data_IF_330889327853
#
_entry.id   IF_330889327853
#
_cell.length_a   1.000
_cell.length_b   1.000
_cell.length_c   1.000
_cell.angle_alpha   90.00
_cell.angle_beta   90.00
_cell.angle_gamma   90.00
#
_symmetry.space_group_name_H-M   'P 1'
#
loop_
_entity.id
_entity.type
_entity.pdbx_description
1 polymer ?
#
# COMPACT_ATOMS: atom_id res chain seq x y z
N UNK A 1 9.73 -28.43 -58.91
CA UNK A 1 8.30 -27.61 -58.38
C UNK A 1 7.61 -28.43 -58.12
N UNK A 2 7.36 -29.57 -58.63
CA UNK A 2 6.00 -30.76 -58.54
C UNK A 2 6.81 -31.29 -57.31
N UNK A 3 7.93 -31.87 -57.05
CA UNK A 3 8.51 -32.24 -55.94
C UNK A 3 8.13 -31.91 -54.22
N UNK A 4 8.64 -30.32 -54.40
CA UNK A 4 8.12 -29.26 -53.46
C UNK A 4 6.77 -29.30 -52.96
N UNK A 5 6.03 -28.90 -54.44
CA UNK A 5 4.65 -28.63 -53.94
C UNK A 5 3.60 -30.26 -53.42
N UNK A 6 4.26 -31.52 -53.50
CA UNK A 6 3.52 -32.49 -53.12
C UNK A 6 4.30 -32.82 -51.69
N UNK A 7 5.93 -32.36 -51.39
CA UNK A 7 6.05 -32.31 -50.02
C UNK A 7 5.50 -31.58 -49.28
N UNK A 8 5.31 -29.80 -49.37
CA UNK A 8 4.03 -28.93 -48.86
C UNK A 8 2.97 -29.61 -48.34
N UNK A 9 2.34 -30.34 -49.51
CA UNK A 9 1.10 -30.69 -49.51
C UNK A 9 0.53 -31.61 -48.29
N UNK A 10 1.88 -32.75 -48.44
CA UNK A 10 2.30 -34.07 -47.48
C UNK A 10 2.14 -33.36 -45.59
N UNK A 11 2.90 -32.09 -45.74
CA UNK A 11 3.21 -31.54 -44.59
C UNK A 11 2.22 -30.96 -44.04
N UNK A 12 0.86 -30.22 -44.89
CA UNK A 12 -0.21 -29.61 -44.69
C UNK A 12 -1.12 -30.59 -44.02
N UNK A 13 -1.11 -31.83 -44.65
CA UNK A 13 -1.80 -32.98 -44.74
C UNK A 13 -1.44 -33.33 -43.05
N UNK A 14 -0.53 -33.61 -42.81
CA UNK A 14 -0.14 -34.01 -41.71
C UNK A 14 -0.36 -33.40 -40.05
N UNK A 15 -0.17 -31.79 -40.67
CA UNK A 15 -0.24 -30.89 -39.91
C UNK A 15 -1.87 -30.69 -39.27
N UNK A 16 -3.17 -30.48 -40.37
CA UNK A 16 -4.13 -30.86 -40.24
C UNK A 16 -4.71 -31.80 -39.51
N UNK A 17 -4.22 -33.32 -39.81
CA UNK A 17 -4.63 -34.47 -38.88
C UNK A 17 -3.77 -34.08 -37.20
N UNK A 18 -3.10 -34.19 -37.19
CA UNK A 18 -2.18 -33.86 -35.90
C UNK A 18 -3.41 -32.26 -35.25
N UNK A 19 -3.60 -31.49 -35.95
CA UNK A 19 -4.41 -30.72 -35.47
C UNK A 19 -6.12 -31.15 -35.22
N UNK A 20 -6.42 -32.07 -35.63
CA UNK A 20 -7.71 -32.35 -35.84
C UNK A 20 -7.83 -33.66 -34.40
N UNK A 21 -6.75 -34.36 -34.24
CA UNK A 21 -6.48 -35.12 -33.67
C UNK A 21 -6.58 -34.36 -32.14
N UNK A 22 -5.17 -33.44 -31.84
CA UNK A 22 -5.51 -32.69 -30.72
C UNK A 22 -6.71 -32.08 -30.44
N UNK A 23 -7.51 -31.48 -31.32
CA UNK A 23 -8.57 -30.61 -31.03
C UNK A 23 -9.65 -31.87 -30.17
N UNK A 24 -9.27 -33.44 -30.87
CA UNK A 24 -10.49 -34.20 -30.48
C UNK A 24 -10.20 -34.26 -29.47
N UNK A 25 -9.24 -34.62 -28.80
CA UNK A 25 -8.88 -35.22 -27.68
C UNK A 25 -9.42 -33.67 -26.35
N UNK A 26 -9.11 -32.82 -26.72
CA UNK A 26 -9.09 -31.28 -26.01
C UNK A 26 -10.83 -31.47 -25.41
N UNK A 27 -11.81 -31.15 -26.73
CA UNK A 27 -12.78 -31.55 -26.59
C UNK A 27 -13.29 -32.24 -25.87
N UNK A 28 -13.05 -33.81 -26.04
CA UNK A 28 -13.70 -34.90 -25.33
C UNK A 28 -13.00 -34.59 -23.70
N UNK A 29 -11.79 -34.28 -23.32
CA UNK A 29 -11.76 -34.34 -21.98
C UNK A 29 -12.58 -32.97 -21.56
N UNK A 30 -12.52 -31.99 -22.13
CA UNK A 30 -13.08 -30.66 -21.18
C UNK A 30 -14.36 -31.26 -20.95
N UNK A 31 -15.50 -31.79 -22.07
CA UNK A 31 -16.36 -32.49 -21.88
C UNK A 31 -16.79 -33.20 -20.89
N UNK A 32 -15.70 -34.72 -20.79
CA UNK A 32 -16.00 -35.19 -19.64
C UNK A 32 -15.92 -34.44 -18.29
N UNK A 33 -14.59 -33.84 -17.74
CA UNK A 33 -15.08 -32.89 -17.02
C UNK A 33 -15.48 -32.08 -16.18
N UNK A 34 -16.30 -31.54 -17.29
CA UNK A 34 -17.28 -30.64 -17.39
C UNK A 34 -19.00 -31.50 -16.89
N UNK A 35 -18.95 -32.69 -17.24
CA UNK A 35 -19.96 -33.27 -16.71
C UNK A 35 -19.49 -34.31 -15.24
N UNK A 36 -18.65 -34.36 -15.29
CA UNK A 36 -17.84 -34.86 -13.60
C UNK A 36 -18.34 -33.84 -12.86
N UNK A 37 -17.58 -32.46 -12.88
CA UNK A 37 -17.82 -31.47 -12.15
C UNK A 37 -19.56 -31.26 -11.94
N UNK A 38 -20.53 -31.28 -12.56
CA UNK A 38 -22.28 -30.95 -12.36
C UNK A 38 -22.38 -32.27 -12.07
N UNK A 39 -21.98 -33.54 -11.53
CA UNK A 39 -22.51 -34.81 -11.27
C UNK A 39 -22.33 -34.42 -9.55
N UNK A 40 -23.87 -34.61 -9.21
CA UNK A 40 -23.88 -34.47 -8.31
C UNK A 40 -23.86 -36.05 -7.39
N UNK A 41 -23.94 -36.64 -7.56
CA UNK A 41 -23.99 -38.04 -8.22
C UNK A 41 -22.48 -38.65 -7.12
N UNK A 42 -21.70 -38.19 -7.59
CA UNK A 42 -20.05 -37.92 -7.46
C UNK A 42 -19.61 -37.65 -6.12
N UNK A 43 -18.93 -38.09 -5.22
CA UNK A 43 -18.17 -37.28 -3.59
C UNK A 43 -18.00 -36.23 -4.48
N UNK A 44 -18.15 -35.01 -3.23
CA UNK A 44 -17.82 -33.41 -3.28
C UNK A 44 -16.00 -33.76 -3.74
N UNK A 45 -14.78 -34.24 -3.31
CA UNK A 45 -13.36 -34.35 -3.91
C UNK A 45 -13.55 -34.75 -5.44
N UNK A 46 -14.09 -35.59 -6.26
CA UNK A 46 -14.26 -35.64 -7.21
C UNK A 46 -14.79 -34.63 -8.11
N UNK A 47 -15.62 -33.96 -7.82
CA UNK A 47 -16.44 -32.69 -8.23
C UNK A 47 -14.99 -31.83 -8.42
N UNK A 48 -14.92 -31.68 -7.15
CA UNK A 48 -13.75 -30.40 -7.18
C UNK A 48 -12.70 -30.53 -7.58
N UNK A 49 -11.87 -31.75 -8.06
CA UNK A 49 -10.95 -32.18 -8.54
C UNK A 49 -11.32 -31.80 -9.89
N UNK A 50 -12.17 -32.83 -10.34
CA UNK A 50 -12.67 -32.09 -12.12
C UNK A 50 -12.94 -30.82 -12.36
N UNK A 51 -13.93 -29.72 -11.50
CA UNK A 51 -13.97 -28.74 -11.52
C UNK A 51 -12.80 -28.04 -11.88
N UNK A 52 -11.47 -28.06 -10.99
CA UNK A 52 -9.96 -27.65 -11.24
C UNK A 52 -9.18 -28.15 -12.59
N UNK A 53 -9.49 -29.66 -13.17
CA UNK A 53 -9.07 -29.92 -14.34
C UNK A 53 -9.35 -29.05 -15.58
N UNK A 54 -11.14 -29.06 -14.93
CA UNK A 54 -11.52 -28.27 -16.49
C UNK A 54 -11.06 -26.46 -16.29
N UNK A 55 -10.77 -26.02 -15.11
CA UNK A 55 -10.35 -24.50 -14.93
C UNK A 55 -8.88 -24.80 -15.97
N UNK A 56 -8.44 -25.73 -15.44
CA UNK A 56 -7.05 -25.80 -16.14
C UNK A 56 -6.61 -25.68 -17.45
N UNK A 57 -7.90 -26.40 -18.33
CA UNK A 57 -8.54 -26.31 -20.07
C UNK A 57 -8.63 -25.12 -20.34
N UNK A 58 -9.72 -24.71 -19.48
CA UNK A 58 -10.01 -23.10 -20.38
C UNK A 58 -9.13 -21.83 -19.38
N UNK A 59 -8.11 -21.83 -18.59
CA UNK A 59 -6.71 -20.73 -18.75
C UNK A 59 -6.50 -20.99 -19.52
N UNK A 60 -5.37 -22.76 -20.14
CA UNK A 60 -5.12 -22.63 -21.41
C UNK A 60 -5.48 -22.52 -22.30
N UNK A 61 -6.81 -22.36 -22.59
CA UNK A 61 -7.94 -22.02 -23.89
C UNK A 61 -7.89 -20.08 -23.55
N UNK A 62 -7.74 -19.66 -22.45
CA UNK A 62 -7.66 -17.93 -22.34
C UNK A 62 -6.13 -17.56 -23.01
N UNK A 63 -5.23 -18.13 -22.37
CA UNK A 63 -3.79 -17.76 -22.96
C UNK A 63 -3.79 -18.12 -24.21
N UNK A 64 -3.98 -19.39 -24.59
CA UNK A 64 -4.14 -19.86 -26.17
C UNK A 64 -4.77 -18.26 -27.52
N UNK A 65 -5.89 -17.68 -26.52
CA UNK A 65 -6.72 -16.74 -27.66
C UNK A 65 -5.68 -15.60 -27.40
N UNK A 66 -4.95 -15.44 -26.16
CA UNK A 66 -4.09 -14.04 -26.27
C UNK A 66 -3.09 -14.06 -26.63
N UNK A 67 -2.27 -15.15 -26.62
CA UNK A 67 -0.63 -15.58 -27.11
C UNK A 67 -0.46 -16.38 -28.25
N UNK A 68 -1.27 -16.74 -28.65
CA UNK A 68 -1.67 -17.33 -30.23
C UNK A 68 -1.38 -19.42 -30.03
N UNK A 69 -2.16 -20.18 -30.84
CA UNK A 69 -2.30 -21.23 -30.50
C UNK A 69 -0.91 -21.94 -30.71
N UNK A 70 -0.40 -23.28 -29.87
CA UNK A 70 0.50 -23.78 -30.22
C UNK A 70 0.77 -24.27 -32.20
N UNK A 71 2.21 -24.21 -32.26
CA UNK A 71 2.34 -24.24 -34.11
C UNK A 71 1.38 -25.72 -34.77
N UNK A 72 1.33 -26.85 -34.01
CA UNK A 72 0.30 -28.20 -34.63
C UNK A 72 -1.02 -27.98 -34.78
N UNK A 73 -1.45 -26.69 -33.87
CA UNK A 73 -3.06 -26.30 -34.03
C UNK A 73 -3.16 -25.28 -35.01
N UNK A 74 -2.16 -24.22 -35.53
CA UNK A 74 -2.49 -23.35 -36.70
C UNK A 74 -2.63 -23.83 -38.14
N UNK A 75 -3.06 -25.31 -38.32
CA UNK A 75 -3.43 -25.44 -39.74
C UNK A 75 -4.68 -25.16 -40.28
N UNK A 76 -5.40 -24.59 -39.40
CA UNK A 76 -6.80 -23.92 -39.74
C UNK A 76 -7.76 -24.35 -39.18
N UNK A 77 -7.27 -25.39 -38.20
CA UNK A 77 -8.62 -26.43 -37.22
C UNK A 77 -8.87 -25.46 -36.25
N UNK A 78 -8.43 -24.43 -35.42
CA UNK A 78 -8.39 -23.80 -33.98
C UNK A 78 -9.84 -23.64 -33.81
N UNK A 79 -9.89 -24.01 -32.77
CA UNK A 79 -11.19 -24.10 -32.07
C UNK A 79 -11.45 -23.55 -30.89
N UNK A 80 -10.49 -22.84 -30.02
CA UNK A 80 -10.11 -22.33 -28.80
C UNK A 80 -11.04 -21.60 -28.74
N UNK A 81 -11.76 -20.39 -29.47
CA UNK A 81 -12.27 -18.80 -29.02
C UNK A 81 -13.67 -20.56 -28.65
N UNK A 82 -14.31 -20.91 -29.60
CA UNK A 82 -15.69 -21.64 -29.65
C UNK A 82 -15.76 -22.69 -28.30
N UNK A 83 -14.77 -23.26 -28.16
CA UNK A 83 -15.03 -23.96 -27.40
C UNK A 83 -14.55 -23.70 -25.70
N UNK A 84 -14.02 -22.49 -25.69
CA UNK A 84 -13.85 -21.96 -24.38
C UNK A 84 -15.50 -21.32 -24.45
N UNK A 85 -16.47 -20.75 -25.04
CA UNK A 85 -17.80 -20.20 -25.66
C UNK A 85 -18.65 -21.31 -24.63
N UNK A 86 -18.42 -22.05 -25.57
CA UNK A 86 -19.51 -23.00 -24.58
C UNK A 86 -19.33 -24.29 -23.66
N UNK A 87 -17.80 -24.23 -23.18
CA UNK A 87 -17.23 -24.77 -22.28
C UNK A 87 -17.40 -23.77 -21.00
N UNK A 88 -17.46 -22.62 -21.23
CA UNK A 88 -17.25 -21.70 -19.60
C UNK A 88 -18.86 -21.91 -19.03
N UNK A 89 -20.05 -21.74 -19.68
CA UNK A 89 -21.16 -21.82 -19.07
C UNK A 89 -20.79 -22.89 -17.91
N UNK A 90 -21.11 -24.61 -18.39
CA UNK A 90 -20.87 -25.53 -17.83
C UNK A 90 -19.96 -25.74 -16.54
N UNK A 91 -18.67 -24.45 -16.92
CA UNK A 91 -17.74 -24.46 -15.94
C UNK A 91 -18.53 -23.25 -14.38
N UNK A 92 -19.40 -22.44 -14.75
CA UNK A 92 -19.81 -21.33 -14.66
C UNK A 92 -21.04 -22.05 -13.33
N UNK A 93 -21.50 -23.01 -14.11
CA UNK A 93 -22.74 -23.33 -13.49
C UNK A 93 -22.20 -24.59 -12.41
N UNK A 94 -20.87 -25.15 -12.48
CA UNK A 94 -20.63 -25.88 -11.14
C UNK A 94 -19.80 -25.05 -10.35
N UNK A 95 -18.95 -24.52 -10.68
CA UNK A 95 -17.81 -23.64 -9.74
C UNK A 95 -19.51 -22.44 -9.06
N UNK A 96 -20.21 -21.47 -9.49
CA UNK A 96 -21.36 -21.11 -8.71
C UNK A 96 -21.56 -22.46 -7.26
N UNK A 97 -21.90 -23.48 -7.83
CA UNK A 97 -22.55 -24.67 -6.75
C UNK A 97 -21.25 -24.52 -5.82
N UNK A 98 -20.09 -24.96 -6.36
CA UNK A 98 -19.31 -25.56 -5.61
C UNK A 98 -18.08 -24.25 -5.22
N UNK A 99 -17.76 -23.52 -5.58
CA UNK A 99 -17.20 -22.09 -4.91
C UNK A 99 -18.05 -21.13 -4.60
N UNK A 100 -18.62 -20.61 -5.11
CA UNK A 100 -19.89 -18.90 -4.80
C UNK A 100 -20.24 -19.54 -3.71
N UNK A 101 -21.16 -20.69 -3.99
CA UNK A 101 -22.33 -20.78 -3.14
C UNK A 101 -21.89 -21.39 -1.78
N UNK A 102 -21.11 -22.12 -1.57
CA UNK A 102 -20.30 -22.84 -0.45
C UNK A 102 -19.65 -21.46 0.16
N UNK A 103 -18.70 -20.27 -0.64
CA UNK A 103 -18.07 -19.53 0.14
C UNK A 103 -18.69 -18.47 0.57
N UNK A 104 -20.24 -18.46 -0.13
CA UNK A 104 -20.75 -17.14 0.26
C UNK A 104 -21.40 -17.78 1.67
N UNK A 105 -21.88 -19.03 1.62
CA UNK A 105 -22.57 -19.45 2.71
C UNK A 105 -22.03 -19.27 3.91
N UNK A 106 -20.32 -19.60 3.74
CA UNK A 106 -19.40 -19.73 5.10
C UNK A 106 -19.37 -18.34 5.68
N UNK A 107 -19.55 -17.11 4.28
CA UNK A 107 -18.99 -16.12 4.70
C UNK A 107 -20.45 -15.31 5.64
N UNK A 108 -21.39 -15.44 5.42
CA UNK A 108 -22.74 -15.14 5.86
C UNK A 108 -22.92 -16.05 7.13
N UNK A 109 -22.82 -17.20 7.19
CA UNK A 109 -22.61 -17.85 8.79
C UNK A 109 -21.19 -17.26 9.68
N UNK A 110 -20.27 -16.86 9.56
CA UNK A 110 -19.34 -16.24 10.18
C UNK A 110 -19.75 -15.34 10.66
N UNK A 111 -20.16 -14.22 9.73
CA UNK A 111 -21.04 -12.88 9.86
C UNK A 111 -22.10 -12.63 11.07
N UNK A 112 -22.85 -13.76 10.44
CA UNK A 112 -24.06 -14.13 10.89
C UNK A 112 -23.67 -14.30 13.53
N UNK A 113 -22.86 -15.20 13.04
CA UNK A 113 -22.13 -15.31 14.47
C UNK A 113 -21.20 -14.55 14.86
N UNK A 114 -21.05 -13.47 14.36
CA UNK A 114 -20.08 -12.20 14.70
C UNK A 114 -21.26 -11.33 14.78
N UNK A 115 -22.40 -11.22 14.48
CA UNK A 115 -23.62 -10.32 15.32
C UNK A 115 -24.31 -10.80 16.23
N UNK A 116 -24.06 -11.98 16.68
CA UNK A 116 -24.83 -12.76 17.98
C UNK A 116 -23.89 -12.73 19.42
N UNK A 117 -22.82 -12.30 18.88
CA UNK A 117 -21.52 -11.78 20.19
C UNK A 117 -22.59 -10.69 20.85
N UNK A 118 -21.70 -10.71 21.98
CA UNK A 118 -22.38 -9.75 23.09
C UNK A 118 -21.62 -8.51 22.53
N UNK A 119 -22.31 -7.22 22.83
CA UNK A 119 -21.70 -6.05 22.84
C UNK A 119 -20.41 -5.27 23.45
N UNK A 120 -19.78 -6.17 24.34
CA UNK A 120 -18.52 -5.95 24.92
C UNK A 120 -17.93 -6.90 25.16
N UNK A 121 -18.07 -8.61 24.88
CA UNK A 121 -17.20 -9.33 24.66
C UNK A 121 -15.49 -9.38 24.07
N UNK A 122 -14.52 -9.67 24.49
CA UNK A 122 -13.23 -9.64 24.22
C UNK A 122 -13.20 -9.95 22.78
N UNK A 123 -13.99 -11.24 22.63
CA UNK A 123 -13.71 -11.44 21.49
C UNK A 123 -13.98 -10.89 20.52
N UNK A 124 -15.05 -10.13 20.34
CA UNK A 124 -15.56 -9.41 19.58
C UNK A 124 -14.29 -8.38 19.01
N UNK A 125 -13.86 -7.47 19.83
CA UNK A 125 -12.45 -7.28 20.07
C UNK A 125 -11.20 -7.50 19.44
N UNK A 126 -11.03 -8.69 19.93
CA UNK A 126 -10.01 -9.71 18.77
C UNK A 126 -10.17 -9.90 17.69
N UNK A 127 -11.76 -10.08 17.02
CA UNK A 127 -11.99 -10.42 15.60
C UNK A 127 -12.10 -9.60 14.88
N UNK A 128 -11.71 -8.46 15.44
CA UNK A 128 -12.65 -7.33 14.27
C UNK A 128 -12.12 -7.08 13.20
N UNK A 129 -10.84 -7.48 12.65
CA UNK A 129 -10.20 -6.93 11.41
C UNK A 129 -10.51 -8.52 10.51
N UNK A 130 -10.70 -9.41 11.56
CA UNK A 130 -10.94 -11.08 10.64
C UNK A 130 -11.91 -10.55 10.43
N UNK A 131 -13.56 -10.42 10.74
CA UNK A 131 -14.31 -10.24 10.58
C UNK A 131 -14.60 -8.66 9.82
N UNK A 132 -14.11 -8.03 9.25
CA UNK A 132 -13.94 -6.64 8.46
C UNK A 132 -13.44 -7.87 6.82
N UNK A 133 -12.41 -8.55 6.71
CA UNK A 133 -11.68 -8.99 5.74
C UNK A 133 -12.85 -9.76 5.01
N UNK A 134 -13.57 -10.37 6.23
CA UNK A 134 -14.73 -11.54 5.70
C UNK A 134 -16.06 -10.65 4.62
N UNK A 135 -16.36 -9.42 5.69
CA UNK A 135 -17.11 -8.53 4.98
C UNK A 135 -16.83 -8.37 3.67
N UNK A 136 -15.52 -7.48 3.56
CA UNK A 136 -14.78 -7.30 2.53
C UNK A 136 -14.87 -8.32 1.34
N UNK A 137 -14.82 -9.74 1.76
CA UNK A 137 -14.85 -10.69 0.75
C UNK A 137 -16.34 -11.09 0.18
N UNK A 138 -17.20 -11.06 1.03
CA UNK A 138 -18.36 -11.20 0.78
C UNK A 138 -18.94 -10.39 -0.50
N UNK A 139 -19.01 -8.88 -0.29
CA UNK A 139 -19.20 -7.50 -0.94
C UNK A 139 -18.43 -7.25 -1.73
N UNK A 140 -16.99 -8.43 -2.15
CA UNK A 140 -16.87 -8.49 -3.69
C UNK A 140 -17.72 -9.42 -4.24
N UNK A 141 -17.79 -10.40 -3.82
CA UNK A 141 -18.75 -11.80 -4.57
C UNK A 141 -20.36 -10.44 -5.30
N UNK A 142 -20.55 -9.42 -4.68
CA UNK A 142 -21.99 -9.19 -5.18
C UNK A 142 -21.17 -7.49 -6.21
N UNK A 143 -20.34 -7.03 -6.10
CA UNK A 143 -19.36 -6.14 -6.61
C UNK A 143 -18.67 -6.57 -7.36
N UNK A 144 -18.95 -6.82 -8.70
CA UNK A 144 -18.10 -7.13 -9.45
C UNK A 144 -16.56 -5.67 -10.37
N UNK A 145 -17.07 -4.68 -9.94
CA UNK A 145 -15.87 -3.73 -10.23
C UNK A 145 -14.79 -3.82 -8.93
N UNK A 146 -15.04 -4.69 -7.97
CA UNK A 146 -14.16 -4.63 -6.77
C UNK A 146 -13.83 -6.10 -6.72
N UNK A 147 -13.64 -7.06 -7.27
CA UNK A 147 -12.72 -7.86 -7.79
C UNK A 147 -11.38 -7.85 -7.02
N UNK A 148 -11.16 -8.67 -6.13
CA UNK A 148 -9.26 -8.70 -5.97
C UNK A 148 -9.46 -10.61 -5.75
N UNK A 149 -8.97 -11.13 -6.63
CA UNK A 149 -8.71 -12.47 -6.43
C UNK A 149 -7.95 -13.34 -5.48
N UNK A 150 -6.41 -12.69 -5.20
CA UNK A 150 -5.80 -12.61 -4.48
C UNK A 150 -6.02 -12.70 -2.79
N UNK A 151 -6.71 -11.43 -2.57
CA UNK A 151 -7.61 -11.11 -1.61
C UNK A 151 -8.31 -11.94 -0.75
N UNK A 152 -9.41 -12.15 -1.92
CA UNK A 152 -10.65 -13.24 -1.67
C UNK A 152 -10.10 -14.91 -1.39
N UNK A 153 -9.25 -15.21 -2.15
CA UNK A 153 -8.46 -16.51 -2.31
C UNK A 153 -7.87 -16.95 -0.46
N UNK A 154 -6.62 -15.61 -0.48
CA UNK A 154 -6.07 -15.71 0.63
C UNK A 154 -7.19 -15.39 2.13
N UNK A 155 -8.38 -14.83 1.88
CA UNK A 155 -9.13 -14.38 3.59
C UNK A 155 -9.84 -16.10 3.38
N UNK A 156 -10.20 -16.43 2.58
CA UNK A 156 -10.94 -18.01 2.49
C UNK A 156 -10.15 -19.21 3.18
N UNK A 157 -8.71 -18.86 2.77
CA UNK A 157 -7.74 -19.84 3.00
C UNK A 157 -7.50 -19.85 4.66
N UNK A 158 -7.52 -18.90 5.06
CA UNK A 158 -6.55 -18.45 6.26
C UNK A 158 -7.95 -18.51 7.76
N UNK A 159 -9.04 -18.40 7.04
CA UNK A 159 -10.35 -19.03 7.83
C UNK A 159 -10.66 -20.46 7.61
N UNK A 160 -9.98 -21.54 7.21
CA UNK A 160 -9.87 -22.99 6.93
C UNK A 160 -11.96 -23.24 6.28
N UNK A 161 -11.94 -22.47 5.58
CA UNK A 161 -13.07 -23.07 4.94
C UNK A 161 -13.02 -24.07 4.49
N UNK A 162 -14.09 -24.79 5.04
CA UNK A 162 -14.27 -26.19 5.23
C UNK A 162 -15.44 -26.53 3.94
N UNK A 163 -15.17 -27.90 3.19
CA UNK A 163 -16.36 -28.67 2.81
C UNK A 163 -15.68 -29.98 3.54
N UNK A 164 -17.40 -30.25 3.98
CA UNK A 164 -17.76 -31.80 4.20
C UNK A 164 -17.23 -32.53 3.26
N UNK A 165 -16.74 -33.84 4.23
CA UNK A 165 -15.83 -34.94 2.94
C UNK A 165 -15.35 -34.72 2.21
N UNK A 166 -14.31 -33.86 2.49
CA UNK A 166 -13.13 -33.09 1.35
C UNK A 166 -11.98 -33.63 2.04
N UNK A 167 -10.98 -34.43 1.72
CA UNK A 167 -9.61 -34.26 2.64
C UNK A 167 -8.84 -33.04 2.68
N UNK A 168 -8.12 -32.90 3.67
CA UNK A 168 -7.57 -31.88 3.74
C UNK A 168 -6.37 -31.52 2.49
N UNK A 169 -5.50 -32.49 2.20
CA UNK A 169 -4.52 -32.75 0.99
C UNK A 169 -5.19 -32.09 -0.11
N UNK A 170 -6.24 -32.89 -0.34
CA UNK A 170 -6.99 -32.10 -1.88
C UNK A 170 -7.60 -30.86 -2.00
N UNK A 171 -8.05 -30.31 -0.85
CA UNK A 171 -8.53 -29.34 -0.66
C UNK A 171 -7.53 -27.98 -0.76
N UNK A 172 -6.57 -28.23 -0.24
CA UNK A 172 -5.25 -27.11 -0.13
C UNK A 172 -4.83 -27.23 -1.48
N UNK A 173 -4.63 -28.37 -2.30
CA UNK A 173 -4.45 -28.48 -3.27
C UNK A 173 -5.25 -27.48 -4.67
N UNK A 174 -6.17 -27.28 -4.46
CA UNK A 174 -7.08 -27.35 -5.54
C UNK A 174 -7.97 -26.06 -5.17
N UNK A 175 -8.26 -26.02 -4.05
CA UNK A 175 -9.34 -25.12 -3.75
C UNK A 175 -8.73 -23.43 -3.56
N UNK A 176 -7.22 -22.73 -3.62
CA UNK A 176 -6.78 -21.71 -3.84
C UNK A 176 -6.87 -21.11 -5.27
N UNK A 177 -6.40 -22.37 -6.11
CA UNK A 177 -6.44 -21.91 -7.30
C UNK A 177 -8.09 -21.61 -8.08
N UNK A 178 -9.74 -22.48 -7.39
CA UNK A 178 -10.45 -22.24 -7.77
C UNK A 178 -11.02 -21.09 -7.31
N UNK A 179 -10.85 -20.56 -6.02
CA UNK A 179 -11.56 -19.45 -5.65
C UNK A 179 -11.18 -18.03 -6.29
N UNK A 180 -9.40 -17.99 -6.79
CA UNK A 180 -8.52 -17.11 -7.42
C UNK A 180 -9.04 -17.19 -8.86
N UNK A 181 -9.50 -17.97 -9.69
CA UNK A 181 -10.05 -18.13 -11.20
C UNK A 181 -11.54 -17.46 -11.09
N UNK A 182 -12.73 -18.44 -10.11
CA UNK A 182 -14.07 -17.68 -10.06
C UNK A 182 -13.93 -16.06 -9.65
N UNK A 183 -13.11 -15.51 -8.83
CA UNK A 183 -13.26 -13.88 -8.41
C UNK A 183 -12.46 -13.37 -9.69
N UNK A 184 -11.83 -13.81 -10.56
CA UNK A 184 -10.80 -13.03 -11.55
C UNK A 184 -11.53 -12.85 -12.61
N UNK A 185 -12.63 -14.01 -12.82
CA UNK A 185 -13.64 -13.75 -13.98
C UNK A 185 -14.53 -13.49 -13.40
N UNK A 186 -15.00 -12.50 -12.42
CA UNK A 186 -16.50 -12.05 -11.78
C UNK A 186 -16.66 -10.76 -12.63
N UNK A 187 -15.97 -9.59 -12.99
CA UNK A 187 -15.80 -9.05 -13.19
C UNK A 187 -16.55 -8.99 -14.78
N UNK A 188 -16.26 -10.10 -15.59
CA UNK A 188 -16.42 -10.58 -17.24
C UNK A 188 -17.88 -11.33 -16.73
N UNK A 189 -17.66 -11.83 -16.17
CA UNK A 189 -19.30 -12.54 -15.81
C UNK A 189 -20.41 -11.97 -14.69
N UNK A 190 -21.03 -10.90 -15.16
CA UNK A 190 -21.40 -10.03 -13.98
C UNK A 190 -22.88 -11.10 -13.19
N UNK A 191 -23.21 -11.85 -14.00
CA UNK A 191 -24.24 -12.69 -14.12
C UNK A 191 -23.81 -13.51 -12.64
N UNK A 192 -22.48 -13.90 -12.22
CA UNK A 192 -22.59 -14.95 -11.21
C UNK A 192 -22.28 -13.93 -9.67
N UNK A 193 -22.54 -12.90 -9.97
CA UNK A 193 -22.86 -12.22 -8.26
C UNK A 193 -23.75 -12.89 -7.92
N UNK A 194 -23.50 -12.79 -6.00
CA UNK A 194 -24.47 -13.04 -5.62
C UNK A 194 -25.23 -11.67 -4.87
N UNK A 195 -26.54 -11.62 -3.90
CA UNK A 195 -27.05 -10.55 -3.47
C UNK A 195 -27.11 -10.67 -1.68
N UNK A 196 -26.13 -10.30 -1.24
CA UNK A 196 -26.20 -10.44 0.17
C UNK A 196 -26.89 -9.76 1.26
N UNK A 197 -27.53 -10.43 2.13
CA UNK A 197 -28.95 -9.99 3.00
C UNK A 197 -28.75 -8.47 3.26
N UNK A 198 -29.25 -7.22 2.93
CA UNK A 198 -29.08 -6.23 3.21
C UNK A 198 -28.44 -5.95 4.88
N UNK A 199 -29.53 -6.32 5.95
CA UNK A 199 -29.69 -6.55 7.19
C UNK A 199 -28.22 -7.16 7.42
N UNK A 200 -27.61 -8.34 7.18
CA UNK A 200 -26.66 -8.91 7.84
C UNK A 200 -25.56 -7.59 7.13
N UNK A 201 -25.51 -7.34 6.24
CA UNK A 201 -24.28 -6.42 5.83
C UNK A 201 -24.02 -5.28 6.58
N UNK A 202 -25.48 -4.40 7.32
CA UNK A 202 -25.74 -3.45 7.61
C UNK A 202 -25.23 -3.26 9.29
N UNK A 203 -25.52 -4.61 9.70
CA UNK A 203 -25.37 -4.86 11.14
C UNK A 203 -24.17 -5.18 11.43
N UNK A 204 -23.08 -5.81 10.41
CA UNK A 204 -22.23 -6.55 10.60
C UNK A 204 -21.17 -4.55 10.80
N UNK A 205 -21.11 -3.62 9.13
CA UNK A 205 -20.87 -2.42 8.98
C UNK A 205 -21.05 -1.33 10.59
N UNK A 206 -21.95 -1.52 11.06
CA UNK A 206 -22.07 -0.87 12.24
C UNK A 206 -21.47 -1.91 13.66
N UNK A 207 -20.86 -2.86 13.86
CA UNK A 207 -20.69 -3.38 14.91
C UNK A 207 -18.78 -2.85 14.33
N UNK A 208 -18.40 -2.73 13.14
CA UNK A 208 -16.97 -2.59 13.14
C UNK A 208 -16.66 -1.30 12.92
N UNK A 209 -17.39 -0.66 12.97
CA UNK A 209 -17.11 0.68 12.71
C UNK A 209 -17.06 1.37 14.33
N UNK A 210 -17.98 0.82 14.83
CA UNK A 210 -17.97 1.01 16.59
C UNK A 210 -16.49 0.39 16.50
N UNK A 211 -15.99 -0.23 15.98
CA UNK A 211 -14.91 -1.50 17.08
C UNK A 211 -13.68 -1.05 16.23
N UNK A 212 -13.55 -1.06 14.80
CA UNK A 212 -11.99 -0.53 14.40
C UNK A 212 -11.46 1.25 14.20
N UNK A 213 -12.87 1.71 14.88
CA UNK A 213 -12.81 3.04 15.03
C UNK A 213 -11.72 3.81 15.41
N UNK A 214 -10.70 3.37 16.31
CA UNK A 214 -10.07 4.01 17.49
C UNK A 214 -8.58 3.76 17.55
N UNK A 215 -7.58 2.59 18.07
CA UNK A 215 -6.89 2.71 18.14
C UNK A 215 -5.77 1.73 17.66
N UNK A 216 -6.36 0.34 16.72
CA UNK A 216 -5.82 -0.79 16.69
C UNK A 216 -4.86 -1.02 15.31
N UNK A 217 -5.99 -0.35 14.46
CA UNK A 217 -5.35 0.21 13.21
C UNK A 217 -4.69 1.10 12.58
N UNK A 218 -4.41 1.94 13.78
CA UNK A 218 -3.54 3.19 13.09
C UNK A 218 -2.34 2.95 13.24
N UNK A 219 -2.02 2.09 14.44
CA UNK A 219 -0.78 1.41 14.85
C UNK A 219 -0.01 0.34 13.93
N UNK A 220 -0.87 -0.06 13.69
CA UNK A 220 -0.36 -1.45 11.87
C UNK A 220 -0.39 -0.43 10.73
N UNK A 221 -0.82 0.46 10.78
CA UNK A 221 -1.06 1.11 9.51
C UNK A 221 -0.13 2.19 9.58
N UNK A 222 0.26 2.61 10.89
CA UNK A 222 1.83 3.61 10.95
C UNK A 222 3.32 2.94 10.78
N UNK A 223 3.06 1.96 11.31
CA UNK A 223 4.46 0.54 11.35
C UNK A 223 4.80 -0.02 9.77
N UNK A 224 3.47 0.14 9.22
CA UNK A 224 3.99 -0.45 7.61
C UNK A 224 4.19 0.28 7.02
N UNK A 225 3.68 1.79 6.96
CA UNK A 225 4.10 2.99 6.48
C UNK A 225 5.48 3.10 6.31
N UNK A 226 6.23 3.17 7.65
CA UNK A 226 7.90 3.14 8.33
C UNK A 226 8.30 2.15 7.52
N UNK A 227 7.75 0.44 7.49
CA UNK A 227 9.13 -0.55 6.97
C UNK A 227 8.96 -0.45 5.85
N UNK A 228 8.26 -0.22 5.27
CA UNK A 228 8.10 0.79 3.81
C UNK A 228 8.79 1.85 3.26
N UNK A 229 9.29 2.92 4.03
CA UNK A 229 9.81 3.65 3.90
C UNK A 229 11.36 3.75 4.40
N UNK A 230 11.61 2.84 5.67
CA UNK A 230 12.97 2.36 6.13
C UNK A 230 14.11 1.83 5.34
N UNK A 231 13.44 1.31 4.21
CA UNK A 231 13.87 0.11 3.41
C UNK A 231 14.62 0.90 2.13
N UNK A 232 14.14 2.38 1.94
CA UNK A 232 14.91 3.15 0.99
C UNK A 232 15.38 4.11 1.27
N UNK A 233 15.87 4.80 2.76
CA UNK A 233 16.48 5.61 3.26
C UNK A 233 17.98 4.28 4.44
N UNK A 234 18.76 4.97 3.90
CA UNK A 234 20.10 4.64 4.80
C UNK A 234 19.82 5.96 6.33
N UNK A 235 20.34 5.08 7.31
CA UNK A 235 20.60 5.93 8.70
C UNK A 235 21.46 6.88 8.17
N UNK A 236 21.35 8.28 9.01
CA UNK A 236 22.32 9.33 8.50
C UNK A 236 23.15 9.43 9.89
N UNK A 237 24.65 9.70 9.81
CA UNK A 237 25.52 9.93 10.86
C UNK A 237 25.85 11.32 10.98
N UNK A 238 26.62 11.17 12.05
CA UNK A 238 27.74 12.51 12.13
C UNK A 238 28.40 12.72 11.47
N UNK A 239 29.03 12.55 10.38
CA UNK A 239 29.98 12.50 9.12
C UNK A 239 29.09 13.04 8.09
N UNK A 240 27.51 12.46 7.56
CA UNK A 240 27.16 12.82 7.09
C UNK A 240 26.02 13.95 6.71
N UNK A 241 26.17 14.71 8.35
CA UNK A 241 25.41 15.75 8.46
C UNK A 241 26.75 17.32 8.75
N UNK A 242 27.91 16.82 8.72
CA UNK A 242 29.02 17.76 8.91
C UNK A 242 29.61 17.45 7.45
N UNK A 243 29.28 17.03 6.69
CA UNK A 243 30.22 17.03 4.92
C UNK A 243 31.24 16.87 4.83
N UNK A 244 32.67 18.22 4.32
CA UNK A 244 33.36 17.70 4.36
C UNK A 244 34.43 18.32 5.42
N UNK A 245 33.70 18.65 6.81
CA UNK A 245 34.08 19.31 7.49
C UNK A 245 35.08 18.34 8.67
N UNK A 246 35.53 18.57 9.27
CA UNK A 246 36.35 17.27 10.33
C UNK A 246 35.60 17.48 11.23
N UNK A 247 34.33 16.61 11.98
CA UNK A 247 33.56 16.83 13.08
C UNK A 247 34.48 15.68 14.04
N UNK A 248 34.86 14.56 13.56
CA UNK A 248 35.67 13.77 14.10
C UNK A 248 37.08 14.29 15.25
N UNK A 249 37.68 15.32 15.63
CA UNK A 249 38.55 15.29 16.28
C UNK A 249 37.65 16.01 17.98
N UNK A 250 36.39 17.00 17.04
CA UNK A 250 35.78 17.59 18.22
C UNK A 250 34.64 16.42 18.74
N UNK A 251 33.71 16.30 18.20
CA UNK A 251 32.47 15.16 18.44
C UNK A 251 32.57 13.60 18.62
N UNK A 252 32.17 13.22 19.23
CA UNK A 252 31.78 11.94 18.99
C UNK A 252 30.16 11.10 20.00
N UNK A 253 29.63 10.47 19.17
CA UNK A 253 28.39 10.06 18.99
C UNK A 253 28.36 8.39 19.08
N UNK A 254 27.49 7.87 19.62
CA UNK A 254 27.12 6.24 19.05
C UNK A 254 25.93 6.17 18.06
N UNK A 255 25.00 7.14 18.47
CA UNK A 255 23.97 7.25 17.48
C UNK A 255 23.65 7.54 16.10
N UNK A 256 23.21 7.29 15.54
CA UNK A 256 22.38 7.79 14.09
C UNK A 256 21.15 8.39 14.06
N UNK A 257 20.81 8.85 13.13
CA UNK A 257 19.26 9.19 12.74
C UNK A 257 18.66 8.27 12.00
N UNK A 258 17.96 7.66 11.95
CA UNK A 258 17.35 6.59 11.01
C UNK A 258 16.67 7.38 9.87
N UNK A 259 17.25 6.89 8.46
CA UNK A 259 16.80 7.43 7.74
C UNK A 259 15.42 8.33 6.77
N UNK A 260 14.29 7.55 7.58
CA UNK A 260 13.16 7.27 7.25
C UNK A 260 12.45 8.91 8.13
N UNK A 261 13.33 9.05 8.87
CA UNK A 261 13.32 10.44 10.01
C UNK A 261 14.07 11.94 9.26
N UNK A 262 14.24 11.85 7.72
CA UNK A 262 14.75 13.05 7.24
C UNK A 262 13.73 13.71 6.35
N UNK A 263 14.21 14.85 5.86
CA UNK A 263 13.05 15.74 5.12
C UNK A 263 13.18 15.24 3.40
N UNK A 264 14.19 14.92 3.42
CA UNK A 264 14.13 13.63 2.44
C UNK A 264 13.55 12.72 1.71
N UNK A 265 13.37 12.20 3.07
CA UNK A 265 12.25 10.72 3.31
C UNK A 265 11.03 11.27 3.43
N UNK A 266 10.34 12.58 4.16
CA UNK A 266 8.91 13.12 4.35
C UNK A 266 8.96 13.67 2.86
N UNK A 267 9.60 14.29 2.23
CA UNK A 267 8.96 14.87 0.80
C UNK A 267 8.96 13.71 -0.16
N UNK A 268 10.69 13.00 -0.16
CA UNK A 268 10.53 11.23 -0.91
C UNK A 268 9.37 10.31 -0.83
N UNK A 269 8.98 10.04 0.21
CA UNK A 269 8.20 8.82 0.27
C UNK A 269 7.03 8.85 1.17
N UNK A 270 7.44 9.77 2.39
CA UNK A 270 6.50 9.28 3.92
C UNK A 270 5.22 10.23 3.11
N UNK A 271 5.28 11.81 2.88
CA UNK A 271 3.91 12.15 2.77
C UNK A 271 3.21 11.43 1.86
N UNK A 272 3.79 10.75 0.67
CA UNK A 272 2.36 10.11 -0.02
C UNK A 272 2.42 8.80 0.18
N UNK A 273 3.09 8.05 0.96
CA UNK A 273 3.02 6.49 1.99
C UNK A 273 1.62 7.00 2.47
N UNK A 274 1.35 7.86 3.47
CA UNK A 274 0.51 8.08 4.49
C UNK A 274 -0.54 8.65 3.48
N UNK A 275 -0.52 9.67 2.40
CA UNK A 275 -1.64 9.92 1.85
C UNK A 275 -2.39 8.50 0.99
N UNK A 276 -1.61 7.24 0.93
CA UNK A 276 -1.98 6.36 -0.38
C UNK A 276 -2.85 5.55 0.84
N UNK A 277 -2.28 5.63 1.96
CA UNK A 277 -2.88 5.18 3.35
C UNK A 277 -4.12 4.99 3.63
N UNK A 278 -4.49 6.50 3.74
CA UNK A 278 -5.50 7.23 3.63
C UNK A 278 -6.28 7.02 2.72
N UNK A 279 -6.26 7.22 1.46
CA UNK A 279 -6.84 6.94 0.24
C UNK A 279 -7.32 5.90 0.25
N UNK A 280 -6.57 4.59 0.56
CA UNK A 280 -7.03 3.15 0.35
C UNK A 280 -7.76 3.14 2.06
N UNK A 281 -7.92 3.60 2.74
CA UNK A 281 -8.78 3.55 3.87
C UNK A 281 -10.26 3.98 3.33
N UNK A 282 -10.32 5.02 2.58
CA UNK A 282 -11.11 5.66 2.75
C UNK A 282 -12.01 5.24 1.60
N UNK A 283 -11.34 4.84 0.44
CA UNK A 283 -11.82 3.83 -0.65
C UNK A 283 -12.88 2.22 -0.05
N UNK A 284 -11.73 2.00 1.18
CA UNK A 284 -12.32 0.49 2.09
C UNK A 284 -13.53 0.68 3.05
N UNK A 285 -13.63 2.41 3.59
CA UNK A 285 -14.31 2.53 4.47
C UNK A 285 -15.72 3.27 3.43
N UNK A 286 -15.45 3.81 2.67
CA UNK A 286 -16.54 4.19 1.47
C UNK A 286 -17.20 3.23 0.97
N UNK A 287 -16.77 1.90 0.23
CA UNK A 287 -17.58 0.72 -0.44
C UNK A 287 -17.70 -0.47 0.71
N UNK A 288 -16.79 -0.82 1.57
CA UNK A 288 -17.08 -1.79 2.72
C UNK A 288 -17.48 -1.72 3.29
N UNK A 289 -17.57 -0.37 4.52
CA UNK A 289 -18.24 0.08 5.80
C UNK A 289 -19.20 0.91 5.50
N UNK A 290 -19.10 1.55 4.73
CA UNK A 290 -20.45 3.15 4.37
C UNK A 290 -21.47 2.07 3.95
N UNK A 291 -23.07 2.24 5.09
CA UNK A 291 -24.16 2.25 4.42
C UNK A 291 -24.67 3.59 3.89
N UNK A 292 -24.71 3.48 2.06
CA UNK A 292 -25.04 5.02 1.29
C UNK A 292 -26.77 5.85 1.66
N UNK A 293 -27.09 5.16 3.20
CA UNK A 293 -28.11 6.03 3.87
C UNK A 293 -27.91 6.78 4.88
N UNK A 294 -26.68 6.41 5.72
CA UNK A 294 -26.60 6.87 7.13
C UNK A 294 -25.00 7.42 7.02
N UNK A 295 -25.33 8.60 7.50
CA UNK A 295 -23.72 9.48 7.59
C UNK A 295 -22.34 9.14 7.82
N UNK A 296 -21.38 9.41 7.37
CA UNK A 296 -19.80 9.24 7.90
C UNK A 296 -20.00 10.23 9.16
N UNK A 297 -20.05 9.34 10.05
CA UNK A 297 -19.42 9.34 11.67
C UNK A 297 -18.17 10.38 11.31
N UNK A 298 -17.55 11.39 11.98
CA UNK A 298 -17.20 12.43 11.77
C UNK A 298 -15.63 12.02 12.21
N UNK A 299 -15.64 11.20 13.15
CA UNK A 299 -14.63 10.77 14.22
C UNK A 299 -14.08 9.48 13.31
N UNK A 300 -13.80 9.54 12.07
CA UNK A 300 -13.36 8.43 11.13
C UNK A 300 -13.03 8.88 10.18
N UNK A 301 -12.96 10.30 9.74
CA UNK A 301 -12.79 10.88 8.15
C UNK A 301 -11.31 10.87 7.62
N UNK A 302 -11.02 10.25 6.74
CA UNK A 302 -9.78 10.48 6.28
C UNK A 302 -8.80 11.53 6.69
N UNK A 303 -9.21 12.38 7.03
CA UNK A 303 -8.22 13.81 7.18
C UNK A 303 -8.13 13.81 8.46
N UNK A 304 -8.90 13.13 9.44
CA UNK A 304 -8.62 13.17 10.97
C UNK A 304 -7.19 12.44 11.03
N UNK A 305 -7.69 10.63 10.36
CA UNK A 305 -6.81 9.85 10.15
C UNK A 305 -4.96 10.61 9.52
N UNK A 306 -5.11 11.17 8.48
CA UNK A 306 -4.21 12.05 8.09
C UNK A 306 -3.26 12.48 8.79
N UNK A 307 -4.26 13.58 9.84
CA UNK A 307 -3.78 14.29 10.49
C UNK A 307 -3.23 13.83 11.90
N UNK A 308 -3.52 12.47 12.24
CA UNK A 308 -2.87 11.59 13.63
C UNK A 308 -2.28 11.35 13.03
N UNK A 309 -2.01 10.55 11.95
CA UNK A 309 -0.50 9.49 11.30
C UNK A 309 0.77 10.80 11.12
N UNK A 310 0.37 11.86 10.39
CA UNK A 310 1.20 12.83 10.55
C UNK A 310 1.95 13.65 11.68
N UNK A 311 0.82 13.63 12.53
CA UNK A 311 1.13 14.39 13.90
C UNK A 311 2.01 13.26 14.19
N UNK A 312 1.89 12.22 14.74
CA UNK A 312 2.65 10.78 14.92
C UNK A 312 3.71 10.64 14.48
N UNK A 313 3.83 10.68 13.26
CA UNK A 313 5.37 11.11 12.01
C UNK A 313 5.91 11.53 12.82
N UNK A 314 6.21 13.26 13.01
CA UNK A 314 6.78 14.65 13.15
C UNK A 314 6.93 13.94 14.81
N UNK A 315 6.23 13.98 15.80
CA UNK A 315 6.36 13.33 17.11
C UNK A 315 8.03 12.31 17.42
N UNK A 316 7.44 11.32 16.05
CA UNK A 316 8.85 10.20 16.75
C UNK A 316 9.81 11.02 15.47
N UNK A 317 9.67 11.28 14.58
CA UNK A 317 11.08 12.69 13.78
C UNK A 317 11.75 13.52 14.92
N UNK A 318 11.34 14.08 15.56
CA UNK A 318 11.41 15.24 16.86
C UNK A 318 12.47 14.16 17.63
N UNK A 319 11.73 13.06 17.97
CA UNK A 319 11.90 12.04 19.45
C UNK A 319 13.58 11.80 18.81
N UNK A 320 13.17 10.84 17.46
CA UNK A 320 14.50 10.61 16.92
C UNK A 320 16.25 11.45 16.95
N UNK A 321 15.89 12.70 16.38
CA UNK A 321 16.72 13.93 16.00
C UNK A 321 17.33 14.50 17.77
N UNK A 322 16.12 14.64 18.37
CA UNK A 322 16.62 14.97 20.11
C UNK A 322 17.70 14.11 20.68
N UNK A 323 17.30 12.85 20.30
CA UNK A 323 17.90 11.69 21.24
C UNK A 323 19.38 11.61 20.73
N UNK A 324 19.76 12.01 19.08
CA UNK A 324 21.08 12.07 18.34
C UNK A 324 21.24 13.11 18.98
N UNK A 325 20.96 14.55 18.67
CA UNK A 325 21.88 15.50 19.44
C UNK A 325 22.28 15.45 21.21
N UNK A 326 21.54 14.89 21.59
CA UNK A 326 21.67 14.71 23.44
C UNK A 326 22.57 13.36 23.56
N UNK A 327 23.22 12.87 22.43
CA UNK A 327 23.98 11.59 22.44
C UNK A 327 25.67 11.96 22.14
N UNK A 328 25.39 13.47 21.21
CA UNK A 328 26.90 14.19 20.92
C UNK A 328 27.32 14.44 22.25
N UNK A 329 28.72 14.32 22.14
CA UNK A 329 29.93 14.28 23.27
C UNK A 329 30.93 14.94 22.45
N UNK A 330 31.28 15.87 23.45
CA UNK A 330 32.62 16.47 23.17
C UNK A 330 33.95 15.91 23.08
N UNK A 331 34.79 15.34 22.36
CA UNK A 331 35.79 14.61 22.68
C UNK A 331 37.05 15.57 23.43
N UNK A 332 37.10 15.15 25.03
CA UNK A 332 38.54 15.09 25.78
C UNK A 332 39.77 15.48 24.93
N UNK A 333 40.60 16.35 24.70
CA UNK A 333 42.04 16.55 24.43
C UNK A 333 42.88 16.45 25.76
N UNK A 334 44.30 15.32 25.80
CA UNK A 334 44.99 15.72 26.43
C UNK A 334 46.12 16.98 26.78
N UNK A 335 46.39 17.41 25.74
CA UNK A 335 47.56 17.93 25.59
C UNK A 335 46.70 19.70 24.66
N UNK A 336 47.61 20.77 25.50
CA UNK A 336 47.55 22.24 25.65
C UNK A 336 47.17 22.29 23.66
N UNK A 337 48.61 21.66 22.87
CA UNK A 337 48.11 21.91 21.65
C UNK A 337 46.63 21.50 20.80
N UNK A 338 46.51 20.16 21.55
CA UNK A 338 44.73 19.62 21.27
C UNK A 338 44.09 20.22 21.25
N UNK A 339 43.70 20.77 22.61
CA UNK A 339 42.81 22.00 23.05
C UNK A 339 42.66 23.49 21.94
N UNK A 340 43.52 23.51 21.65
CA UNK A 340 44.00 24.97 20.86
C UNK A 340 43.34 24.54 19.26
N UNK A 341 43.92 23.16 18.62
CA UNK A 341 43.43 22.71 17.17
C UNK A 341 41.92 22.94 17.59
N UNK A 342 41.25 22.23 18.40
CA UNK A 342 40.06 21.89 18.74
C UNK A 342 39.25 23.41 18.70
N UNK A 343 39.55 24.23 19.48
CA UNK A 343 38.75 25.50 19.43
C UNK A 343 38.95 26.57 18.48
N UNK A 344 40.15 26.35 17.85
CA UNK A 344 40.68 26.86 16.23
C UNK A 344 40.04 26.58 15.22
N UNK A 345 39.51 24.82 15.17
CA UNK A 345 38.64 24.47 14.34
C UNK A 345 37.06 24.67 14.41
N UNK A 346 36.66 24.73 15.35
CA UNK A 346 35.27 25.38 15.90
C UNK A 346 35.09 26.84 15.54
N UNK A 347 36.04 27.88 15.64
CA UNK A 347 35.97 28.73 15.72
C UNK A 347 36.11 29.28 13.93
N UNK A 348 36.60 28.49 13.23
CA UNK A 348 36.59 28.46 11.53
C UNK A 348 35.29 28.91 10.77
N UNK A 349 35.31 30.02 10.61
CA UNK A 349 33.50 30.08 9.91
C UNK A 349 33.82 29.26 8.57
N UNK A 350 34.36 28.68 8.30
CA UNK A 350 34.19 27.96 6.79
C UNK A 350 34.70 26.41 7.01
N UNK A 351 35.09 26.00 8.13
CA UNK A 351 35.76 24.34 8.79
C UNK A 351 34.95 24.43 9.36
N UNK A 352 33.81 24.91 10.49
CA UNK A 352 33.67 24.65 11.55
C UNK A 352 32.28 23.33 11.37
N UNK A 353 33.22 22.57 12.21
CA UNK A 353 31.89 21.07 12.30
C UNK A 353 30.23 21.43 13.21
N UNK A 354 30.69 22.06 13.75
CA UNK A 354 29.80 22.99 14.26
C UNK A 354 28.44 23.72 13.84
N UNK A 355 29.38 24.62 12.72
CA UNK A 355 28.48 25.45 11.79
C UNK A 355 27.12 24.48 10.58
N UNK A 356 28.40 23.25 10.26
CA UNK A 356 27.86 22.68 9.40
C UNK A 356 26.78 22.03 9.86
N UNK A 357 26.72 21.07 11.17
CA UNK A 357 25.73 20.45 11.68
C UNK A 357 24.76 21.36 12.24
N UNK A 358 24.20 22.72 12.38
CA UNK A 358 23.65 23.51 12.65
C UNK A 358 22.86 24.08 12.26
N UNK A 359 23.11 24.03 10.52
CA UNK A 359 23.04 24.51 9.08
C UNK A 359 22.18 23.29 8.82
N UNK A 360 22.55 21.94 9.04
CA UNK A 360 21.78 20.62 8.60
C UNK A 360 20.83 20.39 9.39
N UNK A 361 20.61 20.74 10.61
CA UNK A 361 19.57 20.67 12.11
C UNK A 361 18.50 21.76 11.23
N UNK A 362 18.84 23.41 11.13
CA UNK A 362 17.70 24.03 10.58
C UNK A 362 17.09 23.56 9.20
N UNK A 363 18.34 22.87 8.72
CA UNK A 363 17.38 22.82 7.14
C UNK A 363 16.47 21.49 7.53
N UNK A 364 16.71 20.43 8.23
CA UNK A 364 15.30 19.13 8.61
C UNK A 364 14.84 20.08 9.39
N UNK A 365 14.83 20.59 10.56
CA UNK A 365 13.68 21.21 11.49
C UNK A 365 13.01 21.93 10.57
N UNK A 366 13.36 22.86 9.22
CA UNK A 366 11.66 23.44 8.30
C UNK A 366 11.00 21.89 7.65
N UNK A 367 11.18 20.85 7.76
CA UNK A 367 10.58 19.82 6.99
C UNK A 367 9.31 19.83 7.72
N UNK A 368 8.21 19.75 6.64
CA UNK A 368 6.80 19.82 6.89
C UNK A 368 6.13 21.31 6.74
N UNK A 369 7.17 22.25 6.67
CA UNK A 369 6.06 23.55 6.23
C UNK A 369 5.72 23.19 4.74
N UNK A 370 4.33 23.91 5.06
CA UNK A 370 3.69 24.30 3.86
C UNK A 370 4.55 25.56 2.94
N UNK A 371 5.83 25.08 1.69
CA UNK A 371 6.07 25.57 0.98
C UNK A 371 4.73 27.18 0.45
N UNK A 372 5.00 28.17 1.32
CA UNK A 372 4.34 29.19 0.00
C UNK A 372 4.97 28.70 -1.56
N UNK A 373 4.22 28.55 -2.16
CA UNK A 373 4.36 27.69 -3.59
C UNK A 373 5.19 28.66 -4.30
N UNK A 374 6.44 28.70 -4.67
CA UNK A 374 7.56 29.41 -5.55
C UNK A 374 6.92 30.23 -6.57
N UNK A 375 5.63 29.85 -6.89
CA UNK A 375 4.59 30.29 -7.97
C UNK A 375 4.08 31.32 -7.30
N UNK A 376 3.28 31.17 -5.97
CA UNK A 376 2.44 32.46 -5.23
C UNK A 376 3.59 33.55 -5.09
N UNK A 377 5.10 33.41 -4.62
CA UNK A 377 5.58 34.18 -3.99
C UNK A 377 6.38 34.79 -5.57
N UNK A 378 6.36 34.05 -6.40
CA UNK A 378 6.75 34.76 -7.85
C UNK A 378 5.42 35.68 -8.52
N UNK A 379 4.42 35.25 -8.34
CA UNK A 379 3.50 35.89 -8.99
C UNK A 379 2.92 37.36 -7.67
N UNK A 380 2.94 37.00 -6.77
CA UNK A 380 3.18 38.52 -5.84
C UNK A 380 4.21 39.14 -6.16
N UNK A 381 5.55 38.93 -6.63
CA UNK A 381 6.53 39.67 -6.92
C UNK A 381 6.60 40.31 -8.04
N UNK A 382 5.94 39.43 -9.22
CA UNK A 382 5.67 40.04 -10.45
C UNK A 382 4.28 41.16 -10.04
N UNK A 383 3.24 40.66 -9.56
CA UNK A 383 2.33 41.73 -9.00
C UNK A 383 2.88 43.20 -8.04
N UNK A 384 3.94 43.09 -7.69
CA UNK A 384 4.32 44.45 -6.64
C UNK A 384 5.16 44.97 -7.89
N UNK A 385 5.78 44.79 -8.59
CA UNK A 385 6.65 45.40 -10.19
C UNK A 385 6.02 45.49 -10.85
N UNK A 386 4.37 45.17 -11.36
CA UNK A 386 3.22 45.55 -12.11
C UNK A 386 2.62 46.69 -11.45
N UNK A 387 2.38 46.57 -10.08
CA UNK A 387 2.03 48.11 -9.40
C UNK A 387 2.72 48.93 -9.08
N UNK A 388 3.40 49.51 -9.94
CA UNK A 388 4.42 51.17 -9.89
C UNK A 388 3.67 51.67 -8.75
N UNK A 389 4.50 51.46 -7.41
CA UNK A 389 4.07 52.51 -6.01
C UNK A 389 5.89 52.69 -5.82
N UNK A 390 6.77 53.79 -6.64
CA UNK A 390 7.62 54.00 -5.66
C UNK A 390 7.38 54.77 -5.09
N UNK A 391 7.87 54.37 -3.24
CA UNK A 391 8.04 54.82 -1.94
C UNK A 391 9.30 54.15 -1.60
N UNK A 392 10.34 54.64 -1.64
CA UNK A 392 11.50 55.22 -0.82
C UNK A 392 10.55 54.91 1.06
N UNK A 393 10.48 53.75 1.86
CA UNK A 393 10.30 53.60 3.19
C UNK A 393 11.13 52.73 3.57
N UNK A 394 12.24 52.19 4.70
CA UNK A 394 12.71 51.15 4.67
C UNK A 394 11.30 50.42 5.81
N UNK A 395 10.67 49.79 4.84
CA UNK A 395 9.73 48.54 5.82
C UNK A 395 10.84 47.17 5.92
N UNK A 396 11.15 46.83 6.81
CA UNK A 396 11.47 45.59 7.83
C UNK A 396 10.35 44.54 6.99
N UNK A 397 11.02 43.50 5.96
CA UNK A 397 9.54 43.05 5.69
C UNK A 397 9.92 41.81 6.91
N UNK A 398 8.62 41.83 7.31
CA UNK A 398 8.39 40.79 8.42
C UNK A 398 7.61 39.66 7.45
N UNK A 399 8.39 38.23 7.08
CA UNK A 399 7.86 37.88 6.55
C UNK A 399 7.58 36.83 7.32
N UNK A 400 6.32 36.45 7.80
CA UNK A 400 5.73 35.53 8.60
C UNK A 400 5.48 34.67 7.73
N UNK A 401 6.80 33.47 8.12
CA UNK A 401 6.98 32.05 7.84
C UNK A 401 6.16 31.29 8.85
N UNK A 402 5.06 30.27 7.80
CA UNK A 402 3.95 29.83 8.51
C UNK A 402 4.64 28.29 9.63
N UNK A 403 3.84 28.63 10.65
CA UNK A 403 4.47 27.90 11.63
C UNK A 403 4.65 26.54 11.25
N UNK A 404 5.48 25.41 11.03
CA UNK A 404 5.95 24.23 10.76
C UNK A 404 5.99 23.23 11.69
N UNK A 405 5.31 21.59 11.95
CA UNK A 405 5.43 20.73 12.67
C UNK A 405 5.94 20.52 13.67
N UNK A 406 7.65 21.12 13.49
CA UNK A 406 8.80 21.01 13.81
C UNK A 406 9.12 22.40 14.84
N UNK A 407 8.41 23.27 14.42
CA UNK A 407 8.78 24.54 15.17
C UNK A 407 9.05 24.70 16.43
N UNK A 408 7.79 23.95 16.95
CA UNK A 408 8.11 23.74 18.78
C UNK A 408 8.84 23.21 19.23
N UNK A 409 9.50 21.52 18.87
CA UNK A 409 10.38 20.81 19.48
C UNK A 409 11.92 21.70 18.95
N UNK A 410 12.36 22.20 17.90
CA UNK A 410 13.70 22.87 17.42
C UNK A 410 13.84 23.99 17.94
N UNK A 411 12.64 25.15 18.27
CA UNK A 411 12.53 26.39 18.70
C UNK A 411 13.71 27.00 19.76
N UNK A 412 14.44 26.28 20.66
CA UNK A 412 15.11 26.70 21.67
C UNK A 412 17.12 26.18 20.63
N UNK A 413 16.86 25.86 19.63
CA UNK A 413 17.83 25.34 19.02
C UNK A 413 18.29 26.92 17.90
N UNK A 414 16.89 26.84 17.24
CA UNK A 414 16.63 27.48 16.29
C UNK A 414 17.09 28.99 16.58
N UNK A 415 16.49 29.59 17.77
CA UNK A 415 16.73 30.79 18.23
C UNK A 415 18.19 31.15 18.88
N UNK A 416 19.13 30.07 18.99
CA UNK A 416 20.56 30.14 19.08
C UNK A 416 21.23 30.32 18.15
N UNK A 417 20.75 29.85 16.89
CA UNK A 417 21.62 29.77 15.28
C UNK A 417 20.86 31.07 14.33
N UNK A 418 20.11 31.95 15.54
CA UNK A 418 19.56 32.99 14.68
C UNK A 418 18.59 32.81 13.86
N UNK A 419 17.96 31.50 13.65
CA UNK A 419 16.57 31.34 12.52
C UNK A 419 15.10 31.46 13.77
N UNK A 420 14.76 32.33 13.81
CA UNK A 420 13.88 32.51 14.77
C UNK A 420 12.41 32.07 13.95
N UNK A 421 11.52 31.20 14.42
CA UNK A 421 10.34 30.83 14.33
C UNK A 421 9.39 31.99 14.48
N UNK A 422 9.70 32.41 15.93
CA UNK A 422 8.78 33.77 15.95
C UNK A 422 9.37 35.23 16.48
N UNK A 423 9.37 35.79 15.59
CA UNK A 423 9.49 37.27 16.00
C UNK A 423 11.02 37.75 16.70
N UNK A 424 11.71 38.35 16.74
CA UNK A 424 11.92 39.47 17.43
C UNK A 424 13.73 39.71 17.49
N UNK A 425 13.74 40.61 17.01
CA UNK A 425 15.49 41.04 16.70
C UNK A 425 16.71 41.12 17.89
N UNK A 426 17.43 40.87 17.76
CA UNK A 426 18.89 41.69 18.80
C UNK A 426 19.61 41.93 17.41
N UNK A 427 20.14 42.91 17.78
CA UNK A 427 20.95 43.77 17.18
C UNK A 427 22.23 43.30 17.62
N UNK A 428 23.15 42.50 16.94
CA UNK A 428 24.19 42.32 17.16
C UNK A 428 25.35 43.81 17.28
N UNK A 429 25.33 44.39 18.34
CA UNK A 429 26.65 45.76 18.06
C UNK A 429 27.58 45.11 18.05
N UNK A 430 28.83 45.51 17.09
CA UNK A 430 30.06 45.76 17.09
C UNK A 430 30.70 46.17 17.15
N UNK A 431 31.22 45.56 18.91
CA UNK A 431 32.39 45.92 19.19
C UNK A 431 33.11 46.67 18.88
N UNK A 432 33.89 47.79 18.54
CA UNK A 432 34.41 48.67 17.73
C UNK A 432 35.86 48.82 18.38
N UNK A 433 36.56 48.54 18.07
CA UNK A 433 38.36 48.99 18.72
C UNK A 433 38.88 50.50 18.49
N UNK A 434 39.33 50.92 19.54
CA UNK A 434 39.41 52.41 19.58
C UNK A 434 40.89 52.90 19.13
#
# INVERSE_FOLDING_TARGET
>A
MLAICACVLAVWVAGMMTSFFANRALIQEIGIQATRARDIRLPLSEQLAALHTLQSQLERLQYRIRHGAPWYQRFGLERNAHLLSAAFPCYAQAANRLVRDVAAAYLQQQLNAFIALPPNSPQRTATGEQRYKQLKALLMMSRPEKSDAAFFSTTLMAEHLRYAAVPEGTRQSVLPSLLTFWMANLPEHPQWKIAPQPQLTSAVRKILLRQIGVRNAENTLYQNVLKQVSRNYADITLADMTGDTLADPLFSTEQTVPGMFTRQAWEGQVKEAIEQVVTARREEIDWVLSDRRQDASADISPEVLRARLTTRYFTDFAGSWQAFLNSIRWKKEDSLSGVLDQLTLMADARQSPLIALTDTVAWQAATGRESAGLSDSLVKSAKALFNGKENTSHAVRKDETPAGPMDKTFAPLLRLIGIQPEGGVILSSACKPG
#
